data_IF_024222724671
#
_entry.id   IF_024222724671
#
_cell.length_a   1.000
_cell.length_b   1.000
_cell.length_c   1.000
_cell.angle_alpha   90.00
_cell.angle_beta   90.00
_cell.angle_gamma   90.00
#
_symmetry.space_group_name_H-M   'P 1'
#
loop_
_entity.id
_entity.type
_entity.pdbx_description
1 polymer ?
#
# COMPACT_ATOMS: atom_id res chain seq x y z
N UNK A 1 39.18 -80.69 6.93
CA UNK A 1 37.73 -80.41 6.18
C UNK A 1 38.35 -79.38 5.36
N UNK A 2 38.68 -79.54 3.77
CA UNK A 2 39.25 -79.20 2.66
C UNK A 2 39.18 -77.92 2.58
N UNK A 3 39.80 -76.74 2.51
CA UNK A 3 39.37 -75.30 2.63
C UNK A 3 38.35 -74.80 1.63
N UNK A 4 38.59 -76.10 0.21
CA UNK A 4 37.34 -75.49 -0.80
C UNK A 4 36.11 -76.09 -0.13
N UNK A 5 35.77 -76.82 0.84
CA UNK A 5 34.35 -77.17 1.15
C UNK A 5 34.24 -76.07 1.94
N UNK A 6 35.05 -75.09 2.67
CA UNK A 6 34.31 -74.66 3.32
C UNK A 6 34.02 -72.98 2.71
N UNK A 7 34.40 -72.40 1.50
CA UNK A 7 34.29 -71.66 0.38
C UNK A 7 33.06 -72.13 -0.25
N UNK A 8 32.72 -73.77 -0.26
CA UNK A 8 31.66 -73.79 -1.20
C UNK A 8 29.74 -73.36 0.08
N UNK A 9 30.09 -73.43 1.08
CA UNK A 9 29.52 -73.64 1.99
C UNK A 9 29.15 -72.11 2.18
N UNK A 10 30.11 -71.25 2.41
CA UNK A 10 29.87 -69.61 2.23
C UNK A 10 29.02 -69.34 0.92
N UNK A 11 29.73 -69.79 0.31
CA UNK A 11 28.87 -69.21 -1.13
C UNK A 11 27.70 -69.69 -1.29
N UNK A 12 27.42 -70.76 -0.88
CA UNK A 12 26.28 -71.44 -0.73
C UNK A 12 24.80 -70.56 0.22
N UNK A 13 25.56 -70.27 1.29
CA UNK A 13 24.71 -69.58 2.07
C UNK A 13 24.54 -68.32 2.04
N UNK A 14 25.43 -67.17 1.26
CA UNK A 14 25.42 -66.12 0.32
C UNK A 14 23.97 -66.07 -0.88
N UNK A 15 24.11 -66.91 -1.69
CA UNK A 15 23.49 -67.26 -2.79
C UNK A 15 21.77 -67.20 -1.96
N UNK A 16 21.77 -68.25 -1.13
CA UNK A 16 20.25 -68.51 -0.30
C UNK A 16 20.22 -67.29 0.50
N UNK A 17 20.89 -66.38 1.13
CA UNK A 17 20.24 -65.12 1.38
C UNK A 17 19.76 -63.75 0.41
N UNK A 18 20.83 -63.96 -1.26
CA UNK A 18 20.34 -63.27 -2.07
C UNK A 18 18.68 -63.88 -2.68
N UNK A 19 18.14 -65.05 -2.95
CA UNK A 19 17.35 -65.31 -3.41
C UNK A 19 16.38 -65.49 -1.92
N UNK A 20 16.58 -65.42 -1.08
CA UNK A 20 14.98 -64.99 0.19
C UNK A 20 14.78 -63.45 0.08
N UNK A 21 15.79 -62.57 -0.25
CA UNK A 21 16.15 -61.42 -0.71
C UNK A 21 14.98 -60.62 -1.70
N UNK A 22 15.45 -61.79 -2.54
CA UNK A 22 14.64 -61.49 -4.08
C UNK A 22 12.97 -61.80 -4.13
N UNK A 23 12.93 -63.47 -3.00
CA UNK A 23 11.48 -63.82 -3.06
C UNK A 23 11.05 -62.72 -1.85
N UNK A 24 11.43 -62.15 -0.96
CA UNK A 24 10.53 -60.93 -0.36
C UNK A 24 10.25 -60.06 -0.89
N UNK A 25 11.47 -59.51 -1.66
CA UNK A 25 11.37 -58.31 -2.57
C UNK A 25 9.58 -58.37 -3.75
N UNK A 26 10.01 -59.54 -4.76
CA UNK A 26 8.73 -59.87 -5.42
C UNK A 26 7.82 -60.16 -4.85
N UNK A 27 7.50 -60.72 -3.44
CA UNK A 27 6.46 -60.88 -2.53
C UNK A 27 5.78 -59.60 -2.40
N UNK A 28 6.75 -58.38 -2.26
CA UNK A 28 6.12 -56.97 -1.48
C UNK A 28 5.59 -56.65 -3.21
N UNK A 29 6.19 -56.63 -4.21
CA UNK A 29 5.76 -55.80 -5.28
C UNK A 29 4.36 -56.11 -5.82
N UNK A 30 4.21 -57.55 -6.08
CA UNK A 30 3.03 -58.07 -6.31
C UNK A 30 1.75 -57.63 -5.64
N UNK A 31 1.68 -57.67 -4.24
CA UNK A 31 0.72 -57.16 -3.37
C UNK A 31 0.58 -55.64 -3.89
N UNK A 32 1.32 -54.92 -3.69
CA UNK A 32 1.32 -53.37 -4.29
C UNK A 32 0.46 -53.12 -5.36
N UNK A 33 0.74 -54.17 -6.52
CA UNK A 33 -0.27 -53.75 -7.70
C UNK A 33 -1.50 -53.87 -7.79
N UNK A 34 -1.77 -55.59 -7.36
CA UNK A 34 -3.44 -55.72 -7.01
C UNK A 34 -4.12 -55.11 -5.98
N UNK A 35 -3.53 -54.34 -5.26
CA UNK A 35 -4.19 -53.26 -4.35
C UNK A 35 -3.82 -51.96 -4.63
N UNK A 36 -3.35 -51.40 -5.82
CA UNK A 36 -3.56 -50.02 -6.39
C UNK A 36 -4.61 -50.11 -7.53
N UNK A 37 -4.93 -51.40 -7.59
CA UNK A 37 -6.18 -51.39 -8.80
C UNK A 37 -7.49 -51.68 -8.50
N UNK A 38 -7.53 -52.03 -6.56
CA UNK A 38 -8.62 -52.24 -6.15
C UNK A 38 -9.11 -50.52 -5.48
N UNK A 39 -7.37 -49.29 -5.00
CA UNK A 39 -8.20 -48.71 -4.78
C UNK A 39 -8.65 -47.44 -6.40
N UNK A 40 -8.16 -47.68 -7.17
CA UNK A 40 -8.62 -46.97 -8.36
C UNK A 40 -10.09 -47.42 -8.48
N UNK A 41 -10.20 -48.88 -8.80
CA UNK A 41 -11.58 -49.01 -8.64
C UNK A 41 -13.30 -48.91 -7.81
N UNK A 42 -12.66 -48.77 -6.72
CA UNK A 42 -13.36 -48.12 -5.80
C UNK A 42 -13.98 -46.49 -5.76
N UNK A 43 -12.82 -46.03 -5.93
CA UNK A 43 -12.97 -44.58 -6.77
C UNK A 43 -13.86 -44.60 -8.13
N UNK A 44 -13.41 -45.18 -9.03
CA UNK A 44 -14.32 -45.51 -10.16
C UNK A 44 -16.13 -45.48 -9.85
N UNK A 45 -16.30 -46.21 -8.50
CA UNK A 45 -17.53 -46.32 -8.58
C UNK A 45 -18.06 -45.60 -7.34
N UNK A 46 -17.60 -44.79 -7.18
CA UNK A 46 -17.70 -43.54 -6.25
C UNK A 46 -17.80 -43.94 -4.88
N UNK A 47 -17.30 -45.02 -4.19
CA UNK A 47 -17.23 -46.20 -3.25
C UNK A 47 -16.12 -45.18 -2.37
N UNK A 48 -15.95 -43.88 -1.91
CA UNK A 48 -14.88 -43.39 -1.29
C UNK A 48 -14.66 -43.86 0.14
N UNK A 49 -15.11 -44.55 0.58
CA UNK A 49 -15.04 -44.72 2.24
C UNK A 49 -14.61 -46.14 2.13
N UNK A 50 -14.52 -47.13 1.08
CA UNK A 50 -13.62 -47.96 0.90
C UNK A 50 -12.03 -47.77 0.66
N UNK A 51 -11.99 -46.77 -0.55
CA UNK A 51 -10.91 -45.99 -0.63
C UNK A 51 -10.14 -45.40 0.36
N UNK A 52 -10.55 -45.00 1.19
CA UNK A 52 -10.60 -43.73 2.19
C UNK A 52 -9.09 -45.38 3.30
N UNK A 53 -10.49 -46.23 3.75
CA UNK A 53 -10.11 -46.70 4.57
C UNK A 53 -8.68 -47.82 4.15
N UNK A 54 -8.34 -48.40 2.44
CA UNK A 54 -7.15 -48.70 2.03
C UNK A 54 -6.04 -48.08 2.27
N UNK A 55 -6.33 -46.46 1.92
CA UNK A 55 -4.99 -45.61 1.99
C UNK A 55 -4.88 -45.68 3.60
N UNK A 56 -5.52 -45.59 4.61
CA UNK A 56 -5.30 -45.51 5.89
C UNK A 56 -4.62 -46.66 6.38
N UNK A 57 -5.19 -47.52 6.26
CA UNK A 57 -4.61 -49.39 6.08
C UNK A 57 -3.26 -49.15 5.81
N UNK A 58 -3.15 -48.65 4.59
CA UNK A 58 -1.86 -48.59 4.06
C UNK A 58 -0.49 -47.76 4.69
N UNK A 59 -0.87 -46.88 5.70
CA UNK A 59 -0.05 -45.71 5.95
C UNK A 59 -0.14 -44.32 5.05
N UNK A 60 -0.69 -44.97 3.90
CA UNK A 60 -0.68 -43.42 2.66
C UNK A 60 -1.96 -42.29 3.78
N UNK A 61 -1.07 -41.76 3.93
CA UNK A 61 -2.03 -40.93 4.74
C UNK A 61 -2.17 -39.59 4.40
N UNK A 62 -1.29 -39.72 3.50
CA UNK A 62 -1.29 -37.91 2.12
C UNK A 62 -2.66 -38.61 1.67
N UNK A 63 -2.39 -39.44 0.79
CA UNK A 63 -3.57 -39.86 -0.05
C UNK A 63 -4.81 -39.86 0.40
N UNK A 64 -4.76 -40.50 1.63
CA UNK A 64 -6.05 -40.50 2.51
C UNK A 64 -6.53 -38.76 2.79
N UNK A 65 -6.05 -37.85 3.13
CA UNK A 65 -6.16 -36.96 3.50
C UNK A 65 -6.66 -35.98 1.80
N UNK A 66 -6.05 -36.16 0.79
CA UNK A 66 -6.62 -35.80 -0.37
C UNK A 66 -7.68 -35.85 -0.58
N UNK A 67 -8.01 -37.59 -0.16
CA UNK A 67 -9.16 -38.12 -0.65
C UNK A 67 -10.54 -37.09 -0.42
N UNK A 68 -10.70 -36.77 1.02
CA UNK A 68 -11.27 -36.29 1.84
C UNK A 68 -11.87 -34.59 1.61
N UNK A 69 -10.96 -34.32 0.93
CA UNK A 69 -10.91 -32.86 0.23
C UNK A 69 -11.49 -32.80 -1.63
N UNK A 70 -11.51 -34.40 -1.81
CA UNK A 70 -12.28 -34.34 -2.77
C UNK A 70 -14.01 -35.28 -3.51
N UNK A 71 -14.27 -35.74 -1.68
CA UNK A 71 -15.32 -36.39 -1.53
C UNK A 71 -16.20 -35.22 -1.51
N UNK A 72 -17.66 -35.66 -2.04
CA UNK A 72 -18.77 -35.03 -1.35
C UNK A 72 -19.64 -34.51 -0.67
N UNK A 73 -20.00 -33.02 0.50
CA UNK A 73 -19.78 -33.24 1.41
C UNK A 73 -20.98 -34.00 2.52
N UNK A 74 -21.76 -34.59 1.67
CA UNK A 74 -22.72 -35.49 1.90
C UNK A 74 -21.71 -37.05 2.94
N UNK A 75 -20.75 -37.08 1.88
CA UNK A 75 -19.79 -38.82 2.19
C UNK A 75 -18.84 -38.08 3.51
N UNK A 76 -18.66 -36.69 3.26
CA UNK A 76 -17.49 -36.40 4.33
C UNK A 76 -18.11 -36.92 5.80
N UNK A 77 -18.67 -36.64 6.60
CA UNK A 77 -19.22 -37.60 8.30
C UNK A 77 -19.24 -38.97 8.11
N UNK A 78 -19.10 -39.63 7.56
CA UNK A 78 -19.03 -41.05 7.45
C UNK A 78 -17.57 -41.42 7.08
N UNK A 79 -16.78 -40.57 6.06
CA UNK A 79 -15.31 -40.59 6.32
C UNK A 79 -14.38 -40.39 7.65
N UNK A 80 -15.14 -39.28 7.74
CA UNK A 80 -14.44 -38.72 9.54
C UNK A 80 -14.99 -40.08 10.91
N UNK A 81 -15.98 -40.40 10.68
CA UNK A 81 -16.21 -41.89 11.60
C UNK A 81 -15.51 -42.85 11.40
N UNK A 82 -15.20 -42.94 10.16
CA UNK A 82 -14.38 -44.27 9.54
C UNK A 82 -12.56 -43.73 9.66
N UNK A 83 -12.37 -42.78 9.48
CA UNK A 83 -10.76 -42.16 10.28
C UNK A 83 -10.87 -42.64 11.98
N UNK A 84 -11.54 -42.39 12.64
CA UNK A 84 -11.83 -42.11 13.91
C UNK A 84 -11.95 -44.13 14.25
N UNK A 85 -12.51 -44.59 13.57
CA UNK A 85 -12.46 -46.25 13.75
C UNK A 85 -11.47 -47.15 13.37
N UNK A 86 -10.42 -46.28 12.39
CA UNK A 86 -9.33 -46.60 12.41
C UNK A 86 -8.05 -46.73 12.87
N UNK A 87 -7.92 -45.13 13.38
CA UNK A 87 -6.97 -44.74 14.07
C UNK A 87 -7.26 -44.62 15.34
N UNK A 88 -8.10 -44.40 16.14
CA UNK A 88 -8.72 -44.24 17.56
C UNK A 88 -8.72 -42.73 17.47
N UNK A 89 -9.19 -41.87 18.56
CA UNK A 89 -9.40 -40.58 18.60
C UNK A 89 -8.23 -39.44 18.40
N UNK A 90 -6.98 -40.18 18.97
CA UNK A 90 -5.83 -39.53 19.48
C UNK A 90 -4.78 -39.66 17.76
N UNK A 91 -5.68 -40.87 17.22
CA UNK A 91 -4.52 -41.00 15.64
C UNK A 91 -5.45 -40.30 14.84
N UNK A 92 -6.85 -39.73 15.06
CA UNK A 92 -7.53 -39.16 13.88
C UNK A 92 -6.88 -37.98 14.17
N UNK A 93 -6.99 -37.22 15.61
CA UNK A 93 -6.53 -35.27 15.79
C UNK A 93 -5.03 -35.71 15.09
N UNK A 94 -4.30 -36.29 15.54
CA UNK A 94 -3.05 -36.30 14.98
C UNK A 94 -2.84 -36.11 13.20
N UNK A 95 -3.98 -36.88 12.77
CA UNK A 95 -3.50 -37.50 11.51
C UNK A 95 -4.26 -35.87 10.74
N UNK A 96 -4.90 -35.67 10.76
CA UNK A 96 -6.32 -33.98 10.61
C UNK A 96 -4.73 -33.10 10.80
N UNK A 97 -4.00 -32.96 11.85
CA UNK A 97 -3.02 -32.08 12.28
C UNK A 97 -1.89 -32.07 11.13
N UNK A 98 -1.60 -33.57 10.83
CA UNK A 98 -0.28 -33.08 9.88
C UNK A 98 -0.86 -32.81 8.74
N UNK A 99 -2.03 -33.60 7.94
CA UNK A 99 -2.71 -32.89 6.46
C UNK A 99 -2.51 -31.00 6.79
N UNK A 100 -3.68 -31.04 8.01
CA UNK A 100 -3.47 -29.34 8.19
C UNK A 100 -2.07 -28.60 7.86
N UNK A 101 -0.87 -28.92 8.55
CA UNK A 101 0.30 -28.52 8.20
C UNK A 101 0.99 -28.77 7.04
N UNK A 102 0.26 -29.68 6.23
CA UNK A 102 0.54 -30.05 4.93
C UNK A 102 0.16 -29.33 3.78
N UNK A 103 -0.78 -28.92 3.95
CA UNK A 103 -1.83 -27.91 3.03
C UNK A 103 -1.60 -26.35 3.40
N UNK A 104 -0.95 -25.88 4.76
CA UNK A 104 -0.43 -24.76 4.63
C UNK A 104 -0.30 -23.34 4.03
N UNK A 105 1.06 -24.09 3.04
CA UNK A 105 1.11 -23.21 2.04
C UNK A 105 0.59 -23.13 1.26
N UNK A 106 -0.09 -23.89 0.76
CA UNK A 106 -0.61 -24.39 -0.60
C UNK A 106 -2.15 -24.77 -0.93
N UNK A 107 -2.61 -24.62 0.02
CA UNK A 107 -4.55 -24.66 0.36
C UNK A 107 -4.59 -24.10 1.81
N UNK A 108 -4.63 -22.61 1.91
CA UNK A 108 -5.20 -22.17 3.71
C UNK A 108 -6.55 -22.82 3.78
N UNK A 109 -7.71 -23.04 2.88
CA UNK A 109 -9.06 -23.13 3.33
C UNK A 109 -8.85 -25.03 3.74
N UNK A 110 -8.16 -25.90 2.96
CA UNK A 110 -8.01 -26.93 3.22
C UNK A 110 -7.28 -27.47 4.44
N UNK A 111 -6.04 -26.59 4.65
CA UNK A 111 -5.78 -26.27 5.90
C UNK A 111 -6.43 -25.83 7.52
N UNK A 112 -7.49 -25.14 7.36
CA UNK A 112 -8.01 -24.71 8.06
C UNK A 112 -8.94 -25.85 8.52
N UNK A 113 -9.39 -26.40 7.41
CA UNK A 113 -10.61 -27.39 7.74
C UNK A 113 -9.67 -29.04 8.43
N UNK A 114 -8.85 -28.95 7.92
CA UNK A 114 -7.58 -30.17 8.49
C UNK A 114 -7.34 -30.19 9.83
N UNK A 115 -7.12 -28.60 10.31
CA UNK A 115 -6.88 -28.33 11.70
C UNK A 115 -7.96 -28.15 12.79
N UNK A 116 -9.30 -27.82 12.17
CA UNK A 116 -10.20 -28.13 12.97
C UNK A 116 -11.08 -29.25 13.22
N UNK A 117 -11.01 -30.13 12.52
CA UNK A 117 -11.23 -32.04 12.28
C UNK A 117 -10.60 -32.14 13.30
N UNK A 118 -8.81 -31.80 13.54
CA UNK A 118 -8.04 -32.03 14.63
C UNK A 118 -8.30 -31.77 15.74
N UNK A 119 -9.36 -30.48 16.24
CA UNK A 119 -9.53 -29.72 17.19
C UNK A 119 -8.15 -29.02 17.44
N UNK A 120 -7.43 -28.73 16.34
CA UNK A 120 -6.18 -28.37 16.81
C UNK A 120 -6.54 -26.24 16.31
N UNK A 121 -7.60 -26.27 17.28
CA UNK A 121 -8.32 -24.20 16.77
C UNK A 121 -6.60 -23.53 17.37
N UNK A 122 -5.63 -23.44 17.93
CA UNK A 122 -4.83 -22.35 17.77
C UNK A 122 -3.94 -22.94 16.94
N UNK A 123 -3.59 -23.99 16.34
CA UNK A 123 -2.60 -23.68 15.18
C UNK A 123 -3.25 -23.05 13.56
N UNK A 124 -4.61 -23.77 13.82
CA UNK A 124 -5.65 -22.91 13.16
C UNK A 124 -6.11 -21.36 12.45
N UNK A 125 -5.95 -20.67 14.00
CA UNK A 125 -5.64 -19.35 14.27
C UNK A 125 -4.49 -19.08 14.06
N UNK A 126 -2.95 -19.31 14.44
CA UNK A 126 -2.28 -18.80 14.09
C UNK A 126 -2.00 -18.96 12.72
N UNK A 127 -2.66 -19.93 11.72
CA UNK A 127 -1.87 -20.06 10.41
C UNK A 127 -3.24 -18.55 9.65
N UNK A 128 -4.02 -18.99 10.12
CA UNK A 128 -4.77 -17.33 9.85
C UNK A 128 -4.39 -15.75 9.70
N UNK A 129 -3.96 -15.83 11.59
CA UNK A 129 -2.98 -14.44 12.09
C UNK A 129 -1.76 -14.57 10.85
N UNK A 130 -1.13 -15.39 10.64
CA UNK A 130 0.22 -15.58 9.43
C UNK A 130 -0.26 -15.19 8.35
N UNK A 131 -1.80 -15.47 7.85
CA UNK A 131 -2.04 -15.11 6.35
C UNK A 131 -2.60 -13.80 6.20
N UNK A 132 -3.11 -13.12 7.37
CA UNK A 132 -3.57 -11.75 7.62
C UNK A 132 -5.09 -11.83 7.70
N UNK A 133 -5.83 -13.28 7.92
CA UNK A 133 -7.17 -13.24 7.70
C UNK A 133 -8.00 -13.11 9.08
N UNK A 134 -7.90 -11.66 9.63
CA UNK A 134 -8.16 -11.54 11.12
C UNK A 134 -9.82 -11.58 11.84
N UNK A 135 -10.32 -11.75 10.70
CA UNK A 135 -11.77 -11.53 10.96
C UNK A 135 -12.31 -13.43 11.10
N UNK A 136 -11.57 -13.99 10.53
CA UNK A 136 -11.67 -15.63 10.07
C UNK A 136 -10.70 -16.24 11.55
N UNK A 137 -9.66 -15.47 11.98
CA UNK A 137 -9.26 -15.90 12.95
C UNK A 137 -10.14 -15.84 14.08
N UNK A 138 -10.72 -14.76 14.36
CA UNK A 138 -11.50 -14.41 15.86
C UNK A 138 -12.91 -15.29 15.57
N UNK A 139 -13.77 -15.71 14.34
CA UNK A 139 -14.62 -16.04 14.33
C UNK A 139 -14.35 -17.79 14.63
N UNK A 140 -13.21 -18.55 15.10
CA UNK A 140 -12.97 -19.29 15.29
C UNK A 140 -12.38 -19.65 17.29
N UNK A 141 -12.18 -18.60 18.04
CA UNK A 141 -12.26 -18.47 18.99
C UNK A 141 -13.44 -18.53 20.06
N UNK A 142 -14.43 -18.91 19.18
CA UNK A 142 -15.93 -18.77 19.35
C UNK A 142 -16.03 -20.64 19.47
N UNK A 143 -15.59 -20.98 18.74
CA UNK A 143 -15.33 -23.02 18.67
C UNK A 143 -14.20 -23.71 19.89
N UNK A 144 -13.49 -22.76 20.46
CA UNK A 144 -12.75 -22.75 21.24
C UNK A 144 -13.41 -23.62 22.57
N UNK A 145 -12.87 -25.06 23.09
CA UNK A 145 -13.93 -25.13 24.55
C UNK A 145 -13.82 -24.34 25.89
N UNK A 146 -14.94 -23.93 26.07
CA UNK A 146 -15.14 -22.65 27.29
C UNK A 146 -13.89 -22.70 28.35
N UNK A 147 -13.52 -23.98 28.86
CA UNK A 147 -12.65 -24.53 29.49
C UNK A 147 -10.96 -24.33 29.14
N UNK A 148 -10.38 -24.42 27.75
CA UNK A 148 -9.72 -23.86 27.45
C UNK A 148 -9.32 -22.80 26.54
N UNK A 149 -10.54 -21.84 26.40
CA UNK A 149 -10.61 -20.65 25.69
C UNK A 149 -9.69 -19.68 26.05
N UNK A 150 -9.80 -19.05 27.17
CA UNK A 150 -8.99 -18.13 27.69
C UNK A 150 -7.34 -17.96 27.87
N UNK A 151 -7.08 -19.28 28.03
CA UNK A 151 -5.75 -19.82 27.91
C UNK A 151 -5.13 -19.76 26.70
N UNK A 152 -5.83 -20.46 25.68
CA UNK A 152 -5.59 -20.06 24.22
C UNK A 152 -5.34 -18.96 23.50
N UNK A 153 -6.20 -18.10 23.65
CA UNK A 153 -6.58 -16.75 23.33
C UNK A 153 -5.53 -15.76 23.92
N UNK A 154 -5.06 -15.74 24.94
CA UNK A 154 -3.69 -15.08 25.69
C UNK A 154 -2.37 -15.28 25.10
N UNK A 155 -2.61 -17.00 24.86
CA UNK A 155 -1.48 -17.30 23.76
C UNK A 155 -1.34 -16.88 22.35
N UNK A 156 -2.23 -16.47 21.81
CA UNK A 156 -2.93 -16.28 20.45
C UNK A 156 -2.27 -14.72 20.71
N UNK A 157 -2.83 -14.33 21.68
CA UNK A 157 -3.12 -12.39 21.18
C UNK A 157 -1.19 -12.32 21.26
N UNK A 158 -0.57 -13.15 22.92
CA UNK A 158 1.26 -13.03 23.02
C UNK A 158 1.66 -13.13 21.87
N UNK A 159 1.29 -14.24 20.86
CA UNK A 159 1.84 -14.64 20.04
C UNK A 159 1.69 -13.84 18.16
N UNK A 160 0.81 -12.92 18.29
CA UNK A 160 0.25 -11.74 17.02
C UNK A 160 0.91 -11.21 18.02
N UNK A 161 0.75 -10.66 18.95
CA UNK A 161 2.03 -9.52 19.67
C UNK A 161 3.45 -9.42 18.79
N UNK A 162 4.03 -10.43 19.28
CA UNK A 162 5.12 -10.74 19.39
C UNK A 162 5.56 -10.59 17.75
N UNK A 163 4.63 -10.35 17.10
CA UNK A 163 4.96 -10.50 15.21
C UNK A 163 4.38 -9.11 15.03
N UNK A 164 4.38 -8.05 16.08
CA UNK A 164 3.94 -7.11 15.26
C UNK A 164 2.30 -6.99 14.79
N UNK A 165 1.53 -7.90 15.24
CA UNK A 165 0.28 -7.80 14.53
C UNK A 165 -0.76 -7.48 15.97
N UNK A 166 -0.97 -6.12 16.55
CA UNK A 166 -0.90 -5.56 17.38
C UNK A 166 -2.56 -5.81 17.54
N UNK A 167 -3.64 -4.99 16.48
CA UNK A 167 -4.62 -5.00 16.15
C UNK A 167 -5.47 -6.20 16.91
N UNK A 168 -5.18 -7.70 16.04
CA UNK A 168 -5.40 -9.16 15.64
C UNK A 168 -4.96 -9.26 17.11
N UNK A 169 -4.13 -8.88 17.80
CA UNK A 169 -3.83 -9.27 18.90
C UNK A 169 -5.04 -8.87 20.09
N UNK A 170 -4.97 -7.71 20.38
CA UNK A 170 -6.45 -6.90 21.11
C UNK A 170 -7.45 -7.42 20.60
N UNK A 171 -7.75 -7.87 19.33
CA UNK A 171 -9.41 -8.31 18.96
C UNK A 171 -9.39 -9.64 19.69
N UNK A 172 -8.92 -10.54 19.55
CA UNK A 172 -8.44 -11.99 20.16
C UNK A 172 -9.36 -11.55 21.84
N UNK A 173 -8.41 -11.14 22.29
CA UNK A 173 -8.94 -10.84 23.71
C UNK A 173 -10.15 -9.94 23.63
N UNK A 174 -10.93 -9.24 23.23
CA UNK A 174 -12.31 -8.25 23.06
C UNK A 174 -12.83 -9.83 22.48
N UNK A 175 -12.50 -10.77 21.79
CA UNK A 175 -13.61 -11.20 21.93
C UNK A 175 -14.15 -12.09 22.84
N UNK A 176 -13.55 -12.31 24.01
CA UNK A 176 -13.41 -13.37 24.89
C UNK A 176 -13.91 -12.73 26.25
N UNK A 177 -14.31 -11.01 26.02
CA UNK A 177 -14.63 -10.04 26.66
C UNK A 177 -13.40 -9.56 27.49
N UNK A 178 -11.84 -10.18 27.41
CA UNK A 178 -10.74 -9.31 28.16
C UNK A 178 -9.73 -8.01 27.55
N UNK A 179 -11.66 -7.14 27.60
CA UNK A 179 -10.95 -5.42 27.37
C UNK A 179 -9.67 -4.99 27.65
N UNK A 180 -9.60 -5.14 29.19
CA UNK A 180 -8.91 -4.43 29.94
C UNK A 180 -7.24 -4.88 29.30
N UNK A 181 -6.76 -5.89 29.27
CA UNK A 181 -6.03 -6.85 28.80
C UNK A 181 -5.59 -6.23 26.88
N UNK A 182 -6.99 -6.21 26.24
CA UNK A 182 -6.64 -5.78 24.86
C UNK A 182 -6.17 -4.05 24.83
N UNK A 183 -6.77 -3.59 25.83
CA UNK A 183 -6.44 -2.20 25.51
C UNK A 183 -4.95 -1.62 26.00
N UNK A 184 -4.01 -2.74 26.72
CA UNK A 184 -2.89 -2.49 27.46
C UNK A 184 -2.39 -2.70 26.07
N UNK A 185 -2.52 -4.10 25.08
CA UNK A 185 -2.35 -4.62 23.98
C UNK A 185 -2.26 -3.18 23.12
N UNK A 186 -3.37 -2.82 22.91
CA UNK A 186 -3.60 -1.14 21.98
C UNK A 186 -2.50 -0.46 22.89
N UNK A 187 -2.15 0.50 23.64
CA UNK A 187 -1.58 1.34 24.42
C UNK A 187 -0.40 1.16 24.00
N UNK A 188 0.20 -0.60 24.33
CA UNK A 188 1.62 -0.39 23.65
C UNK A 188 1.80 -0.39 22.30
N UNK A 189 0.93 -1.23 21.70
CA UNK A 189 1.09 -0.67 19.94
C UNK A 189 1.48 0.66 19.98
N UNK A 190 0.40 1.23 20.07
CA UNK A 190 0.69 2.87 19.78
C UNK A 190 1.56 3.55 20.26
N UNK A 191 2.63 2.81 21.73
CA UNK A 191 3.50 3.51 21.94
C UNK A 191 4.34 3.46 20.61
N UNK A 192 4.61 2.26 20.52
CA UNK A 192 5.74 1.75 19.48
C UNK A 192 5.35 2.43 18.18
N UNK A 193 4.14 2.42 17.54
CA UNK A 193 4.12 3.40 16.34
C UNK A 193 4.25 4.71 16.37
N UNK A 194 3.82 5.25 17.45
CA UNK A 194 4.27 6.41 17.76
C UNK A 194 5.66 6.88 17.61
N UNK A 195 6.42 6.01 18.74
CA UNK A 195 8.19 6.42 18.44
C UNK A 195 8.82 5.86 17.05
N UNK A 196 7.83 5.15 15.65
CA UNK A 196 8.22 4.83 14.63
C UNK A 196 7.79 6.12 13.61
N UNK A 197 7.28 7.49 14.20
CA UNK A 197 6.99 8.73 13.44
C UNK A 197 5.64 8.37 12.47
N UNK A 198 4.55 7.62 13.31
CA UNK A 198 3.75 7.00 12.73
C UNK A 198 2.29 7.16 13.44
N UNK A 199 2.67 8.85 13.76
CA UNK A 199 1.34 9.51 14.97
C UNK A 199 -0.03 9.12 14.91
N UNK A 200 -0.66 8.37 13.29
CA UNK A 200 -1.69 8.56 12.63
C UNK A 200 -2.42 7.27 13.02
N UNK A 201 -1.38 6.15 12.96
CA UNK A 201 -1.54 5.23 13.47
C UNK A 201 -1.43 4.61 14.87
N UNK A 202 -1.06 5.08 16.05
CA UNK A 202 -0.74 5.41 17.22
C UNK A 202 -2.14 5.89 17.69
N UNK A 203 -2.90 7.30 16.43
CA UNK A 203 -3.99 7.59 17.31
C UNK A 203 -5.00 6.95 16.92
N UNK A 204 -4.89 5.85 16.30
CA UNK A 204 -6.45 5.03 16.16
C UNK A 204 -6.43 3.65 17.13
N UNK A 205 -4.93 3.72 17.09
CA UNK A 205 -5.01 2.62 18.94
C UNK A 205 -5.94 2.91 20.04
N UNK A 206 -5.02 4.21 20.26
CA UNK A 206 -5.59 4.97 21.65
C UNK A 206 -7.08 5.09 21.39
N UNK A 207 -7.70 5.50 20.73
CA UNK A 207 -9.30 5.68 20.33
C UNK A 207 -9.70 4.49 20.71
N UNK A 208 -9.18 3.40 19.91
CA UNK A 208 -9.68 1.56 20.48
C UNK A 208 -9.63 1.10 21.54
N UNK A 209 -8.41 1.99 22.08
CA UNK A 209 -8.47 1.75 23.74
C UNK A 209 -8.92 2.49 24.68
N UNK A 210 -9.87 3.70 24.28
CA UNK A 210 -10.79 4.33 25.05
C UNK A 210 -9.81 5.89 25.95
N UNK A 211 -8.41 5.72 25.36
CA UNK A 211 -7.07 6.27 25.51
C UNK A 211 -7.31 7.81 24.66
N UNK A 212 -8.73 8.93 24.55
CA UNK A 212 -8.91 9.68 24.40
C UNK A 212 -7.79 10.96 24.28
N UNK A 213 -7.05 10.94 25.91
CA UNK A 213 -6.02 11.64 25.95
C UNK A 213 -4.97 11.45 24.91
N UNK A 214 -4.88 10.37 24.84
CA UNK A 214 -3.58 10.03 24.44
C UNK A 214 -3.89 9.98 22.61
N UNK A 215 -4.92 9.75 22.33
CA UNK A 215 -5.43 9.73 20.74
C UNK A 215 -5.44 11.29 19.93
N UNK A 216 -5.29 12.30 21.15
CA UNK A 216 -5.64 13.80 20.75
C UNK A 216 -4.21 13.93 21.01
N UNK A 217 -3.40 13.70 21.41
CA UNK A 217 -2.13 14.21 21.20
C UNK A 217 -1.18 13.29 20.35
N UNK A 218 -1.59 12.04 19.93
CA UNK A 218 -0.95 11.83 18.68
C UNK A 218 -1.50 12.07 17.41
N UNK A 219 -2.84 12.83 17.33
CA UNK A 219 -3.13 13.64 16.64
C UNK A 219 -2.42 14.80 15.94
N UNK A 220 -2.31 15.63 17.28
CA UNK A 220 -1.85 16.58 17.50
C UNK A 220 -0.15 16.43 16.95
N UNK A 221 0.29 15.35 17.46
CA UNK A 221 1.78 15.14 16.63
C UNK A 221 1.77 14.99 15.37
N UNK A 222 0.56 14.18 14.33
CA UNK A 222 0.86 14.45 13.22
C UNK A 222 0.30 14.99 12.79
N UNK A 223 -0.26 16.30 13.48
CA UNK A 223 -0.50 17.85 12.94
C UNK A 223 0.45 18.54 12.47
N UNK A 224 0.89 18.74 13.75
CA UNK A 224 2.80 19.40 13.51
C UNK A 224 3.54 18.91 12.67
N UNK A 225 3.72 17.55 12.48
CA UNK A 225 4.42 16.90 11.24
C UNK A 225 4.14 16.89 10.22
N UNK A 226 2.71 16.96 9.64
CA UNK A 226 2.22 17.37 8.47
C UNK A 226 2.27 18.63 8.25
N UNK A 227 1.99 19.56 9.37
CA UNK A 227 2.28 21.51 9.16
C UNK A 227 4.16 21.52 8.91
N UNK A 228 5.16 20.84 9.37
CA UNK A 228 6.38 20.78 8.82
C UNK A 228 6.86 20.29 7.45
N UNK A 229 5.80 19.77 6.78
CA UNK A 229 6.31 18.89 5.54
C UNK A 229 5.39 19.75 4.58
N UNK A 230 4.50 20.89 5.15
CA UNK A 230 3.60 21.80 4.58
C UNK A 230 2.11 20.87 3.55
N UNK A 231 1.58 19.75 4.39
CA UNK A 231 0.82 19.11 4.45
C UNK A 231 -0.14 19.93 5.04
N UNK A 232 -0.64 20.91 5.03
CA UNK A 232 -1.79 22.06 5.73
C UNK A 232 -2.79 21.48 5.49
N UNK A 233 -3.90 20.94 4.66
CA UNK A 233 -5.22 20.34 5.04
C UNK A 233 -5.13 18.74 5.62
N UNK A 234 -4.09 18.38 5.86
CA UNK A 234 -3.80 17.52 6.55
C UNK A 234 -3.54 17.37 7.98
N UNK A 235 -2.60 18.38 8.48
CA UNK A 235 -2.64 19.04 9.49
C UNK A 235 -3.97 19.40 10.49
N UNK A 236 -4.24 20.36 9.64
CA UNK A 236 -5.76 20.79 9.84
C UNK A 236 -6.63 19.64 10.35
N UNK A 237 -7.31 18.89 9.26
CA UNK A 237 -8.00 17.79 9.58
C UNK A 237 -7.56 16.95 10.99
N UNK A 238 -6.26 16.58 11.05
CA UNK A 238 -5.39 16.02 12.19
C UNK A 238 -5.60 16.87 13.56
N UNK A 239 -5.64 18.38 13.65
CA UNK A 239 -5.73 19.22 14.71
C UNK A 239 -7.27 19.18 15.28
N UNK A 240 -8.13 18.84 13.89
CA UNK A 240 -9.50 18.80 14.44
C UNK A 240 -9.99 17.54 15.11
N UNK A 241 -9.03 16.35 14.97
CA UNK A 241 -9.14 15.14 15.31
C UNK A 241 -8.96 15.58 16.86
N UNK A 242 -7.80 16.15 16.80
CA UNK A 242 -7.47 16.17 17.96
C UNK A 242 -8.25 17.07 19.17
N UNK A 243 -9.03 18.09 18.90
CA UNK A 243 -10.14 18.65 19.23
C UNK A 243 -10.83 17.77 19.94
N UNK A 244 -11.41 17.05 18.71
CA UNK A 244 -12.85 15.93 19.42
C UNK A 244 -12.41 15.21 20.25
N UNK A 245 -11.16 14.69 20.22
CA UNK A 245 -10.59 13.72 21.12
C UNK A 245 -10.23 14.19 22.62
N UNK A 246 -10.09 15.41 22.19
CA UNK A 246 -9.73 16.21 24.00
C UNK A 246 -11.34 16.29 24.66
N UNK A 247 -11.80 16.61 23.54
CA UNK A 247 -13.45 17.08 24.01
C UNK A 247 -14.05 15.75 24.81
N UNK A 248 -13.87 14.54 23.76
CA UNK A 248 -14.72 13.21 24.22
C UNK A 248 -13.56 12.64 25.80
N UNK A 249 -12.58 13.29 25.78
CA UNK A 249 -11.48 12.84 26.71
C UNK A 249 -12.06 13.77 28.39
N UNK A 250 -12.91 14.65 28.23
CA UNK A 250 -12.94 15.84 29.00
C UNK A 250 -11.83 16.41 29.29
N UNK A 251 -11.02 16.57 28.41
CA UNK A 251 -9.92 17.77 28.67
C UNK A 251 -10.35 19.22 27.82
N UNK A 252 -10.81 20.03 28.16
CA UNK A 252 -11.40 21.45 27.39
C UNK A 252 -10.52 22.31 27.65
N UNK A 253 -9.32 22.20 28.31
CA UNK A 253 -8.29 23.47 28.43
C UNK A 253 -7.17 23.00 26.96
N UNK A 254 -6.69 21.44 26.94
CA UNK A 254 -6.29 20.82 25.88
C UNK A 254 -6.90 21.20 24.49
N UNK A 255 -8.53 21.55 24.15
CA UNK A 255 -9.82 21.00 23.33
C UNK A 255 -9.45 22.87 22.75
N UNK A 256 -9.53 24.08 23.59
CA UNK A 256 -9.10 24.89 23.66
C UNK A 256 -7.90 25.14 23.25
N UNK A 257 -6.96 25.29 23.46
CA UNK A 257 -5.25 25.37 23.09
C UNK A 257 -5.52 24.92 21.53
N UNK A 258 -5.90 23.73 20.94
CA UNK A 258 -5.97 22.90 19.61
C UNK A 258 -7.38 24.16 18.66
N UNK A 259 -8.04 24.68 19.55
CA UNK A 259 -8.98 25.30 18.88
C UNK A 259 -8.49 26.95 18.70
N UNK A 260 -8.16 26.97 19.02
CA UNK A 260 -7.16 28.52 19.25
C UNK A 260 -5.94 28.41 17.98
N UNK A 261 -5.19 26.92 17.78
CA UNK A 261 -4.41 27.06 16.97
C UNK A 261 -5.33 26.51 15.57
N UNK A 262 -6.10 26.44 15.53
CA UNK A 262 -7.13 25.78 14.36
C UNK A 262 -7.68 27.46 14.00
N UNK A 263 -7.85 28.35 14.99
CA UNK A 263 -8.45 29.68 14.15
C UNK A 263 -7.83 30.12 13.26
N UNK A 264 -5.74 30.00 13.95
CA UNK A 264 -4.58 30.64 13.36
C UNK A 264 -4.71 30.37 12.03
N UNK A 265 -5.69 28.94 11.46
CA UNK A 265 -5.54 28.36 10.16
C UNK A 265 -6.19 29.40 9.12
N UNK A 266 -6.55 30.29 9.80
CA UNK A 266 -7.58 31.25 8.53
C UNK A 266 -6.50 32.25 8.04
N UNK A 267 -5.51 32.25 8.34
CA UNK A 267 -4.42 33.19 7.91
C UNK A 267 -3.67 32.25 6.67
N UNK A 268 -3.88 31.00 6.62
CA UNK A 268 -2.90 29.62 5.82
C UNK A 268 -4.47 30.09 4.58
N UNK A 269 -5.66 29.62 4.59
CA UNK A 269 -6.51 30.00 4.14
C UNK A 269 -6.72 31.20 3.16
N UNK A 270 -6.32 32.39 3.39
CA UNK A 270 -6.67 34.04 3.31
C UNK A 270 -5.50 34.07 2.68
N UNK A 271 -4.39 33.62 2.93
CA UNK A 271 -2.93 33.37 2.05
C UNK A 271 -3.07 32.76 0.61
N UNK A 272 -3.60 31.03 0.80
CA UNK A 272 -3.94 30.48 -0.73
C UNK A 272 -5.02 31.66 -1.24
N UNK A 273 -5.85 32.05 -0.57
CA UNK A 273 -7.15 32.97 -1.24
C UNK A 273 -6.37 33.73 -2.29
N UNK A 274 -5.41 34.63 -1.54
CA UNK A 274 -4.44 35.60 -2.25
C UNK A 274 -3.67 34.87 -3.58
N UNK A 275 -3.50 34.03 -3.27
CA UNK A 275 -2.62 33.21 -4.63
C UNK A 275 -2.97 32.56 -5.83
N UNK A 276 -4.56 31.73 -5.22
CA UNK A 276 -5.79 31.72 -6.05
C UNK A 276 -6.26 32.34 -7.19
N UNK A 277 -6.47 34.01 -6.29
CA UNK A 277 -7.16 34.86 -7.34
C UNK A 277 -5.37 35.88 -7.88
N UNK A 278 -4.66 35.60 -7.91
CA UNK A 278 -3.39 36.37 -8.90
C UNK A 278 -2.70 37.04 -7.95
N UNK A 279 -2.95 37.21 -6.53
CA UNK A 279 -2.36 38.24 -6.16
C UNK A 279 -1.60 37.95 -5.57
N UNK A 280 -0.15 37.56 -5.78
CA UNK A 280 0.46 36.69 -4.59
C UNK A 280 1.30 37.88 -3.87
N UNK A 281 1.37 39.09 -3.61
CA UNK A 281 1.66 40.18 -3.30
C UNK A 281 1.03 40.37 -2.03
N UNK A 282 -0.12 40.23 -2.13
CA UNK A 282 -0.96 40.14 -0.59
C UNK A 282 -0.64 38.65 0.03
N UNK A 283 -0.72 37.66 -0.43
CA UNK A 283 -0.33 36.10 0.44
C UNK A 283 1.33 36.81 0.91
N UNK A 284 2.06 37.23 -0.41
CA UNK A 284 3.88 37.73 0.86
C UNK A 284 3.55 38.63 1.74
N UNK A 285 2.36 39.55 1.56
CA UNK A 285 2.11 40.04 2.84
C UNK A 285 2.05 39.36 4.69
N UNK A 286 1.31 38.21 4.35
CA UNK A 286 1.44 37.36 5.61
C UNK A 286 2.13 36.44 5.95
N UNK A 287 3.38 36.81 4.90
CA UNK A 287 4.50 35.20 4.85
C UNK A 287 5.08 35.67 6.84
N UNK A 288 5.14 36.86 7.20
CA UNK A 288 5.25 37.20 8.46
C UNK A 288 5.16 37.04 9.37
N UNK A 289 3.27 37.44 9.35
CA UNK A 289 2.28 36.91 10.68
C UNK A 289 2.01 35.46 10.20
N UNK A 290 2.09 34.56 9.51
CA UNK A 290 2.15 33.07 9.09
C UNK A 290 3.50 32.59 9.78
N UNK A 291 4.40 33.07 9.71
CA UNK A 291 5.85 32.57 10.27
C UNK A 291 5.94 33.01 11.60
N UNK A 292 5.74 34.08 12.19
CA UNK A 292 5.41 34.42 13.95
C UNK A 292 3.94 32.80 14.25
N UNK A 293 3.09 33.06 13.96
CA UNK A 293 2.13 32.21 14.08
C UNK A 293 2.16 30.72 13.96
N UNK A 294 2.99 30.45 12.83
CA UNK A 294 3.42 28.63 13.08
C UNK A 294 4.87 28.83 12.15
N UNK A 295 6.08 28.60 13.72
CA UNK A 295 7.16 28.74 13.31
C UNK A 295 8.02 27.68 12.92
N UNK A 296 7.14 26.63 12.27
CA UNK A 296 7.77 25.03 12.02
C UNK A 296 7.48 25.48 10.64
N UNK A 297 6.52 25.87 9.81
CA UNK A 297 6.79 26.41 8.35
C UNK A 297 7.53 27.10 7.94
N UNK A 298 8.54 26.73 7.01
CA UNK A 298 9.84 27.30 6.70
C UNK A 298 8.87 28.27 5.56
N UNK A 299 10.06 29.45 5.41
CA UNK A 299 9.45 30.47 4.48
C UNK A 299 10.16 29.88 3.19
N UNK A 300 11.08 29.26 2.41
CA UNK A 300 10.87 28.19 1.30
C UNK A 300 9.19 27.66 0.86
N UNK A 301 8.97 26.78 1.65
CA UNK A 301 7.83 26.24 1.75
C UNK A 301 6.44 27.17 1.30
N UNK A 302 6.34 28.42 2.07
CA UNK A 302 5.15 29.21 1.47
C UNK A 302 5.58 29.65 0.14
N UNK A 303 6.65 29.94 -0.01
CA UNK A 303 6.97 30.86 -1.64
C UNK A 303 6.49 29.27 -2.69
N UNK A 304 6.85 28.22 -1.93
CA UNK A 304 6.26 26.94 -2.90
C UNK A 304 5.34 27.02 -2.80
N UNK A 305 4.29 27.12 -2.66
CA UNK A 305 3.26 26.66 -2.02
C UNK A 305 2.41 28.28 -3.02
N UNK A 306 3.23 28.98 -3.09
CA UNK A 306 2.16 30.30 -3.91
C UNK A 306 3.07 29.93 -5.54
N UNK A 307 3.87 29.17 -5.55
CA UNK A 307 4.22 28.98 -7.40
C UNK A 307 3.79 27.57 -7.53
N UNK A 308 3.00 26.67 -6.29
CA UNK A 308 2.60 25.69 -7.04
C UNK A 308 0.59 26.43 -7.27
N UNK A 309 0.60 26.96 -6.67
CA UNK A 309 -0.79 27.51 -6.83
C UNK A 309 -1.19 28.52 -7.52
N UNK A 310 -0.07 29.29 -8.17
CA UNK A 310 -0.22 30.14 -8.91
C UNK A 310 0.44 28.56 -10.31
N UNK A 311 1.21 28.59 -10.67
CA UNK A 311 0.93 27.43 -11.46
C UNK A 311 -0.20 26.45 -12.02
N UNK A 312 -0.69 26.21 -10.64
CA UNK A 312 -2.20 25.69 -11.21
C UNK A 312 -3.55 26.03 -11.68
N UNK A 313 -3.21 27.47 -11.71
CA UNK A 313 -4.36 28.41 -11.66
C UNK A 313 -3.65 29.33 -13.65
N UNK A 314 -2.55 28.60 -13.78
CA UNK A 314 -2.65 29.02 -15.23
C UNK A 314 -1.63 30.36 -15.42
N UNK A 315 -0.84 30.80 -13.89
CA UNK A 315 -0.18 31.87 -14.26
C UNK A 315 1.57 31.49 -14.19
N UNK A 316 2.17 30.47 -15.09
CA UNK A 316 3.41 29.89 -14.85
C UNK A 316 4.34 31.03 -15.00
N UNK A 317 4.38 32.23 -15.55
CA UNK A 317 5.59 33.49 -15.00
C UNK A 317 5.41 33.96 -13.63
N UNK A 318 4.18 34.21 -13.36
CA UNK A 318 4.67 34.35 -11.55
C UNK A 318 5.09 33.43 -10.78
N UNK A 319 4.65 31.89 -11.41
CA UNK A 319 4.85 30.50 -10.40
C UNK A 319 6.47 30.89 -10.38
N UNK A 320 7.22 30.98 -11.43
CA UNK A 320 8.64 31.02 -11.35
C UNK A 320 9.63 31.59 -10.39
N UNK A 321 9.11 32.92 -10.76
CA UNK A 321 9.54 34.04 -9.72
C UNK A 321 9.17 33.28 -8.28
N UNK A 322 8.31 33.16 -7.56
CA UNK A 322 7.97 32.34 -6.70
C UNK A 322 8.72 30.94 -5.64
N UNK A 323 8.80 30.25 -7.06
CA UNK A 323 9.93 29.05 -6.95
C UNK A 323 11.23 29.00 -7.10
N UNK A 324 11.87 30.14 -7.92
CA UNK A 324 12.90 30.90 -7.40
C UNK A 324 13.12 31.58 -6.07
N UNK A 325 12.36 32.34 -5.54
CA UNK A 325 12.43 32.97 -3.83
C UNK A 325 12.37 31.56 -2.95
N UNK A 326 11.71 30.27 -3.46
CA UNK A 326 11.81 29.41 -2.65
C UNK A 326 12.94 28.55 -2.79
N UNK A 327 13.80 28.33 -4.02
CA UNK A 327 15.07 27.61 -4.01
C UNK A 327 16.08 28.66 -3.44
N UNK A 328 16.21 29.84 -2.78
CA UNK A 328 16.75 31.35 -2.65
C UNK A 328 16.42 30.89 -0.57
N UNK A 329 15.35 30.74 -0.44
CA UNK A 329 15.06 30.69 0.72
C UNK A 329 15.44 29.49 1.62
N UNK A 330 15.70 28.33 1.18
CA UNK A 330 15.64 26.90 1.52
C UNK A 330 17.48 26.77 1.55
N UNK A 331 17.73 26.04 2.53
CA UNK A 331 19.43 25.74 2.63
C UNK A 331 19.46 23.84 2.49
N UNK A 332 17.93 23.59 2.58
CA UNK A 332 18.07 21.85 1.97
C UNK A 332 18.55 21.68 0.82
N UNK A 333 19.61 21.08 0.21
CA UNK A 333 19.77 20.43 -1.46
C UNK A 333 18.66 20.16 -1.56
N UNK A 334 17.87 19.24 -1.34
CA UNK A 334 17.36 18.31 -2.14
C UNK A 334 16.26 19.28 -1.92
N UNK A 335 15.62 20.08 -1.23
CA UNK A 335 13.82 21.28 -1.37
C UNK A 335 14.89 21.71 -2.60
N UNK A 336 16.25 22.68 -2.33
CA UNK A 336 15.80 23.58 -3.58
C UNK A 336 16.45 22.51 -4.67
N UNK A 337 17.02 21.55 -4.95
CA UNK A 337 16.56 21.01 -6.03
C UNK A 337 15.43 20.90 -6.61
N UNK A 338 14.25 20.36 -5.77
CA UNK A 338 13.21 19.90 -6.36
C UNK A 338 12.20 21.03 -6.81
N UNK A 339 12.61 22.52 -6.21
CA UNK A 339 12.38 23.71 -6.74
C UNK A 339 12.98 23.76 -7.83
N UNK A 340 14.24 23.60 -8.42
CA UNK A 340 14.89 23.91 -9.40
C UNK A 340 14.46 23.22 -10.76
N UNK A 341 13.98 21.88 -10.18
CA UNK A 341 13.30 20.92 -11.61
C UNK A 341 11.73 21.32 -12.02
N UNK A 342 11.24 22.10 -10.22
CA UNK A 342 9.78 23.23 -11.08
C UNK A 342 10.34 24.01 -11.96
N UNK A 343 11.31 24.61 -11.44
CA UNK A 343 11.41 26.32 -12.18
C UNK A 343 12.12 25.52 -14.13
N UNK A 344 12.98 24.24 -14.26
CA UNK A 344 13.17 23.90 -15.50
C UNK A 344 11.46 23.40 -16.11
N UNK A 345 11.52 22.92 -15.39
CA UNK A 345 9.37 22.14 -16.02
C UNK A 345 8.79 23.53 -16.45
N UNK A 346 8.72 24.33 -15.69
CA UNK A 346 8.00 26.06 -15.73
C UNK A 346 8.39 26.43 -17.28
N UNK A 347 9.69 26.60 -17.47
CA UNK A 347 10.47 27.34 -18.40
C UNK A 347 10.42 26.15 -20.05
N UNK A 348 10.18 25.36 -19.29
CA UNK A 348 9.84 24.15 -20.44
C UNK A 348 8.53 24.32 -21.16
N UNK A 349 7.83 24.64 -20.48
CA UNK A 349 6.23 24.79 -20.80
C UNK A 349 6.04 26.32 -21.44
N UNK A 350 6.38 27.28 -20.51
CA UNK A 350 6.44 28.85 -21.28
C UNK A 350 7.17 28.79 -22.45
N UNK A 351 8.07 27.84 -22.96
CA UNK A 351 9.02 27.76 -24.03
C UNK A 351 8.11 27.02 -25.08
N UNK A 352 7.09 26.57 -25.45
CA UNK A 352 6.54 25.78 -25.45
C UNK A 352 5.24 26.37 -25.71
N UNK A 353 4.89 27.20 -25.46
CA UNK A 353 3.33 28.14 -25.44
C UNK A 353 4.10 29.07 -26.52
N UNK A 354 3.07 29.01 -27.93
CA UNK A 354 3.27 29.89 -28.30
C UNK A 354 3.12 31.39 -27.90
N UNK A 355 4.53 32.18 -28.26
CA UNK A 355 4.64 33.86 -27.75
C UNK A 355 3.14 34.78 -28.15
N UNK A 356 2.95 35.40 -27.30
CA UNK A 356 1.54 35.95 -27.66
C UNK A 356 1.76 36.82 -28.88
N UNK A 357 0.95 36.73 -29.35
CA UNK A 357 0.88 37.11 -30.97
C UNK A 357 1.14 36.25 -32.31
N UNK A 358 2.04 35.42 -31.73
CA UNK A 358 2.53 33.69 -32.89
C UNK A 358 1.34 33.13 -33.35
N UNK A 359 0.74 33.23 -34.42
CA UNK A 359 -0.55 32.39 -34.99
C UNK A 359 0.02 31.43 -35.64
N UNK A 360 0.05 30.07 -35.87
CA UNK A 360 -0.15 29.18 -37.01
C UNK A 360 -1.00 29.78 -38.19
N UNK A 361 -0.45 29.38 -39.08
CA UNK A 361 -0.93 30.25 -40.96
C UNK A 361 -2.29 28.49 -40.94
N UNK A 362 -3.17 28.97 -40.94
CA UNK A 362 -4.49 28.21 -41.11
C UNK A 362 -4.39 27.38 -42.65
N UNK A 363 -3.53 28.26 -43.70
CA UNK A 363 -3.79 27.79 -44.80
C UNK A 363 -2.74 28.27 -45.52
N UNK A 364 -1.88 28.18 -46.99
CA UNK A 364 -0.77 28.40 -47.45
C UNK A 364 -1.32 30.32 -47.57
N UNK A 365 -0.90 31.28 -47.03
CA UNK A 365 -0.92 32.85 -46.87
C UNK A 365 -0.62 33.10 -48.61
N UNK A 366 -1.85 33.74 -49.71
CA UNK A 366 -1.20 34.59 -50.86
C UNK A 366 -0.18 35.85 -51.07
N UNK A 367 -0.12 36.19 -49.62
CA UNK A 367 0.51 37.29 -49.25
C UNK A 367 1.54 36.94 -48.77
N UNK A 368 2.84 37.23 -48.91
CA UNK A 368 4.23 36.66 -48.71
C UNK A 368 5.03 37.47 -47.81
N UNK A 369 5.49 36.73 -47.28
CA UNK A 369 6.02 37.22 -45.98
C UNK A 369 7.08 38.69 -46.39
N UNK A 370 6.24 40.05 -45.36
CA UNK A 370 6.77 41.20 -45.75
C UNK A 370 8.70 41.65 -45.97
N UNK A 371 9.00 40.62 -44.82
CA UNK A 371 10.12 40.91 -44.44
C UNK A 371 11.09 39.76 -45.32
N UNK A 372 10.61 38.09 -45.79
CA UNK A 372 11.94 37.44 -46.64
C UNK A 372 11.82 37.70 -47.94
N UNK A 373 9.97 37.93 -48.60
CA UNK A 373 9.44 38.07 -49.52
C UNK A 373 9.42 36.59 -49.87
N UNK A 374 9.31 35.26 -49.26
CA UNK A 374 8.95 33.63 -49.25
C UNK A 374 7.49 33.29 -49.17
N UNK A 375 7.00 32.83 -49.42
CA UNK A 375 5.18 32.04 -49.45
C UNK A 375 5.22 32.01 -48.07
N UNK A 376 4.32 32.35 -47.39
CA UNK A 376 4.15 31.42 -45.92
C UNK A 376 3.07 30.83 -46.13
N UNK A 377 3.80 29.45 -45.63
CA UNK A 377 3.15 27.76 -46.12
C UNK A 377 2.27 27.29 -44.37
N UNK A 378 0.68 26.91 -44.55
CA UNK A 378 0.28 25.88 -44.29
C UNK A 378 1.14 25.72 -42.35
N UNK A 379 0.34 26.08 -41.40
CA UNK A 379 1.21 25.62 -40.10
C UNK A 379 3.04 26.22 -40.19
N UNK A 380 2.97 27.46 -40.49
CA UNK A 380 4.36 28.32 -40.28
C UNK A 380 4.33 29.46 -39.16
N UNK A 381 4.83 29.84 -38.07
CA UNK A 381 4.30 31.18 -37.10
C UNK A 381 4.32 32.35 -38.23
N UNK A 382 3.22 33.05 -37.64
CA UNK A 382 3.26 33.78 -38.84
C UNK A 382 2.40 35.26 -37.14
N UNK A 383 2.95 36.13 -37.69
CA UNK A 383 2.56 37.56 -37.33
C UNK A 383 2.41 38.42 -38.56
N UNK A 384 1.58 39.35 -38.16
CA UNK A 384 0.79 40.25 -38.44
C UNK A 384 1.07 41.80 -37.74
N UNK A 385 1.48 43.01 -38.48
CA UNK A 385 2.16 44.14 -38.08
C UNK A 385 0.38 45.07 -37.58
N UNK A 386 0.29 45.55 -36.48
CA UNK A 386 -0.40 46.39 -35.80
C UNK A 386 -1.60 47.45 -36.73
N UNK A 387 -0.73 48.00 -37.30
CA UNK A 387 -0.78 49.03 -38.62
C UNK A 387 -1.29 48.28 -39.95
N UNK A 388 -0.65 47.95 -40.29
CA UNK A 388 -0.80 47.65 -41.81
C UNK A 388 -1.43 45.97 -42.30
N UNK A 389 -1.49 45.27 -41.16
CA UNK A 389 -1.72 44.06 -40.81
C UNK A 389 -1.51 43.31 -41.86
N UNK A 390 0.15 43.48 -42.59
CA UNK A 390 0.76 42.81 -43.19
C UNK A 390 1.51 41.22 -42.93
N UNK A 391 1.22 40.22 -43.37
CA UNK A 391 1.67 39.18 -42.73
C UNK A 391 3.06 38.98 -43.21
N UNK A 392 3.73 38.48 -41.75
CA UNK A 392 5.22 37.71 -41.84
C UNK A 392 5.49 36.50 -40.75
N UNK A 393 6.40 35.70 -41.48
CA UNK A 393 6.94 35.03 -40.38
C UNK A 393 7.30 35.82 -39.43
N UNK A 394 7.08 34.93 -38.39
CA UNK A 394 7.24 35.52 -36.55
C UNK A 394 8.20 35.71 -36.37
N UNK A 395 9.12 35.02 -36.48
CA UNK A 395 10.63 34.99 -36.34
C UNK A 395 11.42 36.40 -36.96
N UNK A 396 10.51 36.76 -38.30
CA UNK A 396 11.40 37.37 -39.32
C UNK A 396 11.32 38.80 -39.03
N UNK A 397 9.67 39.07 -38.70
CA UNK A 397 9.02 40.30 -38.10
C UNK A 397 9.73 40.46 -36.66
N UNK A 398 9.88 40.23 -35.83
CA UNK A 398 10.22 40.08 -34.69
C UNK A 398 11.87 40.63 -34.91
N UNK A 399 12.65 39.72 -35.35
CA UNK A 399 13.85 40.50 -35.56
C UNK A 399 14.26 41.67 -36.29
N UNK A 400 13.43 41.49 -37.32
CA UNK A 400 13.39 43.12 -37.83
C UNK A 400 12.92 44.16 -37.00
N UNK A 401 11.95 43.72 -36.42
CA UNK A 401 11.81 45.20 -35.31
C UNK A 401 12.70 45.40 -33.89
N UNK A 402 13.94 44.11 -33.82
CA UNK A 402 14.70 44.77 -32.73
C UNK A 402 15.63 45.62 -33.57
N UNK A 403 15.91 45.44 -34.66
CA UNK A 403 17.28 46.01 -35.34
C UNK A 403 16.76 47.17 -36.09
N UNK A 404 15.69 47.64 -36.65
CA UNK A 404 15.00 48.65 -37.55
C UNK A 404 14.33 49.34 -36.33
N UNK A 405 13.22 48.84 -35.39
CA UNK A 405 11.96 49.18 -34.32
C UNK A 405 10.85 49.85 -35.30
N UNK A 406 10.64 49.65 -36.75
CA UNK A 406 9.70 49.85 -37.38
C UNK A 406 9.40 48.82 -38.46
N UNK A 407 8.17 48.61 -38.78
CA UNK A 407 7.49 47.80 -39.82
C UNK A 407 8.13 48.09 -41.49
N UNK A 408 8.33 46.93 -42.34
CA UNK A 408 9.26 47.02 -43.36
C UNK A 408 8.42 47.69 -44.49
N UNK A 409 6.99 47.31 -44.09
CA UNK A 409 5.92 47.87 -45.25
C UNK A 409 5.50 49.03 -44.94
N UNK A 410 4.67 49.48 -43.98
CA UNK A 410 4.20 50.92 -43.70
C UNK A 410 5.27 51.72 -42.48
N UNK A 411 6.50 51.32 -42.45
CA UNK A 411 7.19 52.26 -41.87
C UNK A 411 7.04 53.01 -40.45
N UNK A 412 5.95 52.43 -39.84
CA UNK A 412 5.39 52.84 -38.34
C UNK A 412 6.37 52.25 -37.31
N UNK A 413 6.56 52.87 -36.32
CA UNK A 413 7.23 52.61 -34.94
C UNK A 413 6.57 51.69 -34.33
N UNK A 414 7.66 50.57 -34.66
CA UNK A 414 6.99 49.18 -33.76
C UNK A 414 7.85 48.71 -32.96
N UNK A 415 7.53 48.22 -31.25
CA UNK A 415 8.07 47.44 -30.24
C UNK A 415 7.46 46.13 -30.61
N UNK A 416 8.38 44.95 -29.93
CA UNK A 416 8.08 43.68 -29.93
C UNK A 416 6.82 43.48 -29.42
N UNK A 417 6.69 44.34 -27.99
CA UNK A 417 5.11 44.07 -27.57
C UNK A 417 4.05 44.60 -28.42
N UNK A 418 4.11 45.47 -29.85
CA UNK A 418 3.10 45.84 -30.13
C UNK A 418 2.94 44.55 -31.00
N UNK A 419 3.63 43.22 -31.51
CA UNK A 419 3.33 42.16 -32.51
C UNK A 419 2.46 41.37 -31.03
N UNK A 420 3.05 41.28 -29.76
CA UNK A 420 2.38 40.22 -28.83
C UNK A 420 1.07 40.73 -28.34
N UNK A 421 0.31 41.99 -28.66
CA UNK A 421 -1.06 42.30 -27.71
C UNK A 421 -2.28 42.54 -29.60
N UNK A 422 -1.75 41.52 -30.22
CA UNK A 422 -2.76 41.98 -31.62
C UNK A 422 -3.53 40.47 -31.79
#
# INVERSE_FOLDING_TARGET
>A
MEPWILLLIIFGAIILAIIIIIIKRNKKGSKKRTTKSSIKTYLDYHDYLSAGRLYLERGERKEAADLYFRIPPEKKPPYERMVIQILGEKGARLFWIHAGRRYADNNLGQAKTAFLLGQAYFDAIKLLIDKGMNAEAIAIVNQIPVSYQEGAVRRLSQYAFNRGKYQIAADLLRAIGLVDEADAVSAVAAHEYGSIERPEIAADFYDSAGRQDLAGRAQEEEGDKALAESRIATAKKAYQKAVQAYDDANQPKEALRVEQLLEQFYLLDEFREFAVNGEPEKAEALIDDIRETFPVITLSALYAEIGSVLEQNNYPHLAITYFDKAADSTNNPVKRQSYVNALRRLGSEISKQPSIGQYLAPHNLEEPCIVCRKPIKKGQEIAHCPHCKKPAHYSHLIEWIKVQGSCPNCYHKLRVDDIQNN
#
